data_IF_563900003614
#
_entry.id   IF_563900003614
#
_cell.length_a   1.000
_cell.length_b   1.000
_cell.length_c   1.000
_cell.angle_alpha   90.00
_cell.angle_beta   90.00
_cell.angle_gamma   90.00
#
_symmetry.space_group_name_H-M   'P 1'
#
loop_
_entity.id
_entity.type
_entity.pdbx_description
1 polymer ?
#
# COMPACT_ATOMS: atom_id res chain seq x y z
N UNK A 1 7.25 28.78 8.79
CA UNK A 1 6.36 29.14 8.08
C UNK A 1 6.44 28.50 6.57
N UNK A 2 7.94 28.99 6.04
CA UNK A 2 8.16 28.68 4.95
C UNK A 2 7.87 27.11 4.72
N UNK A 3 9.01 26.29 5.71
CA UNK A 3 8.61 24.44 5.50
C UNK A 3 6.99 23.95 5.26
N UNK A 4 6.11 24.87 6.14
CA UNK A 4 4.99 24.49 6.06
C UNK A 4 3.65 24.60 4.43
N UNK A 5 4.34 26.05 3.85
CA UNK A 5 4.36 26.10 2.99
C UNK A 5 4.35 25.51 1.55
N UNK A 6 5.27 25.55 1.79
CA UNK A 6 6.20 24.13 1.03
C UNK A 6 5.55 22.42 0.82
N UNK A 7 5.56 22.16 2.12
CA UNK A 7 4.88 21.10 2.09
C UNK A 7 3.34 21.23 1.89
N UNK A 8 2.23 21.81 2.41
CA UNK A 8 0.89 22.48 1.62
C UNK A 8 0.88 22.23 0.23
N UNK A 9 1.57 22.90 -0.39
CA UNK A 9 1.85 23.03 -2.07
C UNK A 9 2.53 21.77 -2.29
N UNK A 10 3.44 21.54 -1.92
CA UNK A 10 3.77 19.85 -2.70
C UNK A 10 2.56 18.67 -2.14
N UNK A 11 2.09 18.86 -1.25
CA UNK A 11 1.09 17.69 -0.54
C UNK A 11 -0.20 18.04 -1.49
N UNK A 12 -0.70 19.01 -1.55
CA UNK A 12 -1.71 19.46 -2.44
C UNK A 12 -1.54 19.52 -3.89
N UNK A 13 -0.73 19.32 -4.62
CA UNK A 13 -0.08 19.18 -5.76
C UNK A 13 -0.44 17.56 -6.16
N UNK A 14 0.34 16.74 -5.16
CA UNK A 14 0.45 15.31 -5.22
C UNK A 14 -0.98 14.83 -5.07
N UNK A 15 -1.97 15.40 -3.95
CA UNK A 15 -3.28 15.15 -3.72
C UNK A 15 -4.42 15.37 -4.20
N UNK A 16 -4.19 16.12 -5.23
CA UNK A 16 -5.30 16.97 -6.06
C UNK A 16 -6.49 16.25 -6.18
N UNK A 17 -6.38 14.54 -6.09
CA UNK A 17 -7.23 14.07 -6.63
C UNK A 17 -8.34 13.46 -5.95
N UNK A 18 -8.17 13.61 -4.47
CA UNK A 18 -8.91 13.68 -3.52
C UNK A 18 -10.21 14.24 -3.53
N UNK A 19 -10.48 15.90 -4.56
CA UNK A 19 -11.17 16.20 -5.00
C UNK A 19 -12.55 15.21 -5.08
N UNK A 20 -11.37 14.17 -6.04
CA UNK A 20 -12.93 13.77 -7.29
C UNK A 20 -13.52 12.60 -6.26
N UNK A 21 -13.12 11.30 -5.48
CA UNK A 21 -14.36 10.65 -4.52
C UNK A 21 -15.34 11.66 -3.58
N UNK A 22 -14.74 13.02 -2.94
CA UNK A 22 -15.54 13.95 -2.46
C UNK A 22 -16.69 14.70 -3.17
N UNK A 23 -16.39 14.65 -4.55
CA UNK A 23 -17.56 14.85 -5.53
C UNK A 23 -18.47 14.04 -6.17
N UNK A 24 -17.57 12.95 -6.60
CA UNK A 24 -18.44 11.75 -7.33
C UNK A 24 -19.21 10.95 -6.81
N UNK A 25 -18.24 10.90 -5.34
CA UNK A 25 -19.24 9.82 -4.78
C UNK A 25 -19.70 10.08 -3.45
N UNK A 26 -19.27 11.46 -2.96
CA UNK A 26 -19.63 11.81 -1.61
C UNK A 26 -20.86 12.67 -1.63
N UNK A 27 -20.63 12.96 -3.13
CA UNK A 27 -21.81 13.76 -3.36
C UNK A 27 -21.99 15.37 -3.11
N UNK A 28 -20.56 16.00 -2.62
CA UNK A 28 -20.64 17.15 -2.34
C UNK A 28 -20.08 18.10 -3.81
N UNK A 29 -20.92 19.34 -3.92
CA UNK A 29 -20.67 20.09 -5.04
C UNK A 29 -19.14 19.96 -4.77
N UNK A 30 -18.46 20.66 -6.28
CA UNK A 30 -17.38 21.29 -6.20
C UNK A 30 -16.48 22.09 -5.37
N UNK A 31 -17.24 23.17 -5.51
CA UNK A 31 -17.24 24.21 -4.22
C UNK A 31 -16.22 23.62 -2.85
N UNK A 32 -17.34 22.50 -2.55
CA UNK A 32 -16.88 21.74 -0.83
C UNK A 32 -15.79 21.02 -1.56
N UNK A 33 -15.81 19.74 -2.72
CA UNK A 33 -14.59 18.92 -2.36
C UNK A 33 -13.29 19.65 -3.04
N UNK A 34 -13.51 20.82 -3.97
CA UNK A 34 -12.21 21.04 -4.58
C UNK A 34 -11.23 21.69 -3.33
N UNK A 35 -11.17 22.09 -2.16
CA UNK A 35 -11.05 22.71 -0.92
C UNK A 35 -10.02 21.54 -0.31
N UNK A 36 -10.88 19.69 -0.55
CA UNK A 36 -10.24 19.13 0.34
C UNK A 36 -8.75 18.45 0.29
N UNK A 37 -8.16 18.46 -1.07
CA UNK A 37 -6.97 18.72 -1.20
C UNK A 37 -6.07 19.41 -0.36
N UNK A 38 -6.09 20.69 -0.63
CA UNK A 38 -5.58 22.26 0.53
C UNK A 38 -5.74 21.65 2.02
N UNK A 39 -6.50 20.86 2.39
CA UNK A 39 -6.88 20.92 4.06
C UNK A 39 -5.91 19.70 4.52
N UNK A 40 -6.04 18.80 3.05
CA UNK A 40 -5.01 17.43 3.58
C UNK A 40 -3.81 18.03 3.56
N UNK A 41 -3.58 19.16 2.21
CA UNK A 41 -1.81 19.57 2.16
C UNK A 41 -1.99 20.40 3.55
N UNK A 42 -2.69 21.05 3.66
CA UNK A 42 -2.42 21.70 5.63
C UNK A 42 -1.73 21.05 6.53
N UNK A 43 -2.72 19.78 6.52
CA UNK A 43 -2.23 18.93 7.67
C UNK A 43 -0.83 17.92 7.21
N UNK A 44 -0.59 17.84 6.33
CA UNK A 44 0.42 17.20 5.78
C UNK A 44 1.76 18.60 6.05
N UNK A 45 1.98 19.32 5.35
CA UNK A 45 2.42 20.97 5.60
C UNK A 45 3.03 20.54 7.08
N UNK A 46 1.91 20.04 8.02
CA UNK A 46 2.85 20.20 9.50
C UNK A 46 3.50 19.77 9.47
N UNK A 47 4.33 18.66 8.87
CA UNK A 47 5.17 18.10 9.34
C UNK A 47 6.14 18.61 8.08
N UNK A 48 6.55 19.42 6.81
CA UNK A 48 7.13 20.10 6.36
C UNK A 48 7.74 21.15 7.16
N UNK A 49 6.68 21.65 8.32
CA UNK A 49 6.69 23.03 9.02
C UNK A 49 7.77 22.73 10.09
N UNK A 50 7.34 21.35 10.19
CA UNK A 50 8.31 20.37 12.09
C UNK A 50 9.25 20.17 11.67
N UNK A 51 9.80 19.95 10.40
CA UNK A 51 11.38 19.48 9.51
C UNK A 51 11.97 20.31 9.29
N UNK A 52 11.49 21.61 8.81
CA UNK A 52 11.86 22.56 9.07
C UNK A 52 12.58 23.62 10.22
N UNK A 53 11.56 23.57 11.16
CA UNK A 53 11.94 24.05 12.66
C UNK A 53 12.80 23.14 12.80
N UNK A 54 13.13 21.77 13.17
CA UNK A 54 14.01 20.83 13.07
C UNK A 54 15.53 21.00 12.66
N UNK A 55 15.87 21.62 11.06
CA UNK A 55 16.29 21.73 10.50
C UNK A 55 16.99 23.26 11.18
N UNK A 56 16.39 24.40 11.41
CA UNK A 56 16.84 25.29 12.15
C UNK A 56 17.49 25.11 13.26
N UNK A 57 16.47 24.67 14.46
CA UNK A 57 17.22 24.23 15.26
C UNK A 57 18.62 23.59 15.44
N UNK A 58 18.93 22.98 14.43
CA UNK A 58 20.47 22.64 13.87
C UNK A 58 21.31 22.86 13.44
N UNK A 59 20.93 23.88 12.75
CA UNK A 59 22.00 25.27 12.25
C UNK A 59 23.47 25.43 12.64
N UNK A 60 23.64 25.34 13.63
CA UNK A 60 24.51 25.18 14.55
C UNK A 60 25.76 23.92 14.10
N UNK A 61 24.82 23.25 14.27
CA UNK A 61 25.69 20.87 13.90
C UNK A 61 26.43 21.29 13.16
N UNK A 62 27.46 20.26 13.14
CA UNK A 62 28.05 20.19 12.11
C UNK A 62 27.58 19.43 10.36
N UNK A 63 27.64 19.46 9.31
CA UNK A 63 26.96 19.09 8.29
C UNK A 63 26.20 17.41 8.66
N UNK A 64 27.15 16.82 8.83
CA UNK A 64 26.75 15.01 9.19
C UNK A 64 25.94 15.00 10.18
N UNK A 65 25.75 16.04 11.25
CA UNK A 65 25.14 15.20 12.42
C UNK A 65 23.48 15.81 12.17
N UNK A 66 23.60 17.01 11.00
CA UNK A 66 22.41 17.59 10.63
C UNK A 66 21.85 16.51 9.75
N UNK A 67 22.54 15.99 8.81
CA UNK A 67 22.09 14.33 7.31
C UNK A 67 21.51 13.73 8.56
N UNK A 68 21.93 13.27 9.70
CA UNK A 68 21.88 12.26 10.63
C UNK A 68 20.39 12.34 11.34
N UNK A 69 20.44 13.35 12.18
CA UNK A 69 19.24 13.94 12.52
C UNK A 69 18.50 14.50 12.22
N UNK A 70 18.03 15.11 10.85
CA UNK A 70 16.81 15.27 9.96
C UNK A 70 16.82 14.10 9.52
N UNK A 71 17.58 13.00 9.09
CA UNK A 71 17.22 11.56 8.19
C UNK A 71 16.32 11.39 9.41
N UNK A 72 16.98 11.18 10.70
CA UNK A 72 15.79 10.55 11.63
C UNK A 72 14.77 11.03 12.12
N UNK A 73 14.53 12.70 12.40
CA UNK A 73 13.59 13.34 12.14
C UNK A 73 12.53 12.94 11.32
N UNK A 74 12.68 12.66 10.06
CA UNK A 74 12.09 11.93 9.01
C UNK A 74 11.71 11.10 9.01
N UNK A 75 12.38 9.82 9.35
CA UNK A 75 11.91 8.68 9.76
C UNK A 75 10.70 8.65 10.66
N UNK A 76 11.20 9.17 11.86
CA UNK A 76 10.01 9.26 12.82
C UNK A 76 8.59 10.12 12.38
N UNK A 77 8.63 10.98 11.63
CA UNK A 77 7.43 12.02 10.95
C UNK A 77 6.94 10.90 10.22
N UNK A 78 7.40 10.23 9.71
CA UNK A 78 6.78 9.24 8.16
C UNK A 78 5.51 7.87 9.40
N UNK A 79 6.62 7.43 10.40
CA UNK A 79 6.18 6.17 11.09
C UNK A 79 5.00 7.19 11.71
N UNK A 80 4.66 8.20 12.60
CA UNK A 80 3.90 8.85 13.10
C UNK A 80 2.37 9.05 12.18
N UNK A 81 3.01 9.63 10.96
CA UNK A 81 1.85 9.53 9.93
C UNK A 81 1.28 8.50 9.70
N UNK A 82 1.84 7.38 9.49
CA UNK A 82 1.15 5.82 9.49
C UNK A 82 0.63 5.30 10.53
N UNK A 83 0.44 6.03 11.73
CA UNK A 83 -0.45 5.59 12.94
C UNK A 83 -1.35 6.96 12.72
N UNK A 84 -1.38 8.35 13.07
CA UNK A 84 -1.88 8.96 13.57
C UNK A 84 -3.45 9.51 13.37
N UNK A 85 -3.90 9.55 13.54
CA UNK A 85 -5.80 9.46 12.76
C UNK A 85 -6.03 8.20 12.35
N UNK A 86 -5.81 7.18 12.40
CA UNK A 86 -5.55 5.83 11.91
C UNK A 86 -4.69 5.72 10.47
N UNK A 87 -3.55 6.70 10.46
CA UNK A 87 -2.83 6.65 9.42
C UNK A 87 -2.99 7.18 8.45
N UNK A 88 -2.33 7.78 7.38
CA UNK A 88 -2.29 8.32 6.14
C UNK A 88 -0.68 8.54 5.51
N UNK A 89 -0.19 7.33 5.58
CA UNK A 89 0.78 7.04 4.89
C UNK A 89 1.17 7.46 3.17
N UNK A 90 0.15 8.09 2.62
CA UNK A 90 0.59 8.23 0.74
C UNK A 90 1.65 9.02 1.34
N UNK A 91 2.18 9.38 -0.09
CA UNK A 91 2.85 10.04 -0.83
C UNK A 91 4.45 9.95 0.71
N UNK A 92 4.60 8.86 0.72
CA UNK A 92 6.45 8.64 1.33
C UNK A 92 7.21 9.00 0.50
N UNK A 93 8.56 9.21 1.00
CA UNK A 93 9.55 9.64 0.26
C UNK A 93 9.63 8.23 -0.58
N UNK A 94 10.07 7.25 -0.03
CA UNK A 94 11.01 5.64 -0.67
C UNK A 94 9.49 5.92 -1.86
N UNK A 95 8.31 5.73 -1.61
CA UNK A 95 7.53 5.33 -2.84
C UNK A 95 7.58 6.41 -3.56
N UNK A 96 8.53 7.50 -3.97
CA UNK A 96 8.96 8.10 -5.41
C UNK A 96 9.95 7.73 -5.67
N UNK A 97 10.74 6.45 -5.17
CA UNK A 97 11.93 5.65 -6.37
C UNK A 97 11.54 4.02 -6.47
N UNK A 98 10.05 3.79 -6.26
CA UNK A 98 9.95 2.40 -7.00
C UNK A 98 10.26 2.50 -8.26
N UNK A 99 10.22 3.50 -9.37
CA UNK A 99 11.08 2.54 -10.38
C UNK A 99 12.28 2.91 -10.37
N UNK A 100 12.91 2.95 -9.60
CA UNK A 100 14.33 2.50 -9.30
C UNK A 100 14.77 1.54 -8.26
N UNK A 101 14.52 0.10 -9.21
CA UNK A 101 14.47 -1.16 -7.83
C UNK A 101 15.70 -1.19 -7.43
N UNK A 102 17.55 -0.65 -7.74
CA UNK A 102 18.02 -0.92 -6.70
C UNK A 102 18.19 0.32 -6.04
N UNK A 103 17.18 1.39 -5.78
CA UNK A 103 17.59 2.10 -4.37
C UNK A 103 16.67 1.50 -3.54
N UNK A 104 15.06 1.26 -4.09
CA UNK A 104 14.23 0.35 -3.06
C UNK A 104 14.52 -0.38 -1.98
N UNK A 105 15.62 -1.33 -2.83
CA UNK A 105 15.97 -2.37 -2.06
C UNK A 105 16.69 -2.26 -0.62
N UNK A 106 17.29 -1.53 -0.16
CA UNK A 106 16.94 -1.00 1.03
C UNK A 106 16.04 -1.34 2.05
N UNK A 107 14.55 -0.44 1.90
CA UNK A 107 13.59 -0.83 2.45
C UNK A 107 13.39 -2.73 2.82
N UNK A 108 14.21 -3.81 2.60
CA UNK A 108 14.09 -4.84 2.64
C UNK A 108 14.85 -5.32 4.05
N UNK A 109 15.52 -4.21 4.96
CA UNK A 109 16.34 -3.89 5.86
C UNK A 109 15.66 -2.79 6.60
N UNK A 110 15.48 -1.54 6.37
CA UNK A 110 15.02 -0.59 6.76
C UNK A 110 13.54 -0.40 7.35
N UNK A 111 13.05 -0.89 6.22
CA UNK A 111 11.45 -0.57 5.31
C UNK A 111 11.42 1.05 4.51
N UNK A 112 10.58 0.95 4.25
CA UNK A 112 9.92 2.01 3.57
C UNK A 112 10.04 3.68 3.96
N UNK A 113 10.00 3.90 5.29
CA UNK A 113 9.74 5.06 5.92
C UNK A 113 11.35 5.17 6.37
N UNK A 114 11.85 4.32 7.01
CA UNK A 114 13.40 4.12 7.31
C UNK A 114 14.45 4.91 5.97
N UNK A 115 14.05 4.08 4.87
CA UNK A 115 14.84 4.58 3.38
C UNK A 115 14.35 5.91 3.14
N UNK A 116 12.63 6.24 3.13
CA UNK A 116 12.34 7.78 3.10
C UNK A 116 13.57 9.06 4.16
N UNK A 117 13.69 8.28 5.45
CA UNK A 117 14.29 8.90 6.25
C UNK A 117 16.00 9.20 5.67
N UNK A 118 16.09 7.97 5.40
CA UNK A 118 18.07 8.16 4.95
C UNK A 118 17.99 9.10 3.50
N UNK A 119 17.15 8.82 2.62
CA UNK A 119 16.95 9.82 1.71
C UNK A 119 17.08 11.17 1.80
N UNK A 120 15.91 11.55 3.01
CA UNK A 120 16.02 13.04 3.48
C UNK A 120 16.94 13.16 4.30
N UNK A 121 17.94 12.72 4.99
CA UNK A 121 19.24 13.24 5.10
C UNK A 121 20.72 13.51 4.53
N UNK A 122 20.56 12.16 3.32
CA UNK A 122 21.36 12.70 2.14
C UNK A 122 20.79 13.69 1.42
N UNK A 123 19.76 14.08 1.32
CA UNK A 123 19.79 15.45 0.43
C UNK A 123 19.79 16.90 1.31
N UNK A 124 19.70 16.25 2.46
CA UNK A 124 20.49 17.71 3.45
C UNK A 124 22.06 17.70 3.94
N UNK A 125 22.26 16.60 3.58
CA UNK A 125 24.11 16.70 3.62
C UNK A 125 24.14 17.38 1.55
N UNK A 126 23.59 16.88 0.72
CA UNK A 126 23.75 17.42 -0.82
C UNK A 126 23.20 19.04 -0.70
N UNK A 127 22.17 19.38 -0.14
CA UNK A 127 21.86 20.88 0.40
C UNK A 127 23.00 21.87 0.80
N UNK A 128 23.65 21.04 2.14
CA UNK A 128 24.34 21.91 2.78
C UNK A 128 25.71 21.93 2.42
N UNK A 129 26.20 20.91 1.27
CA UNK A 129 27.62 20.91 0.25
C UNK A 129 27.13 22.18 -0.53
N UNK A 130 26.05 22.06 -1.27
CA UNK A 130 25.73 23.16 -2.26
C UNK A 130 26.33 24.41 -1.73
N UNK A 131 25.50 24.80 -0.70
CA UNK A 131 25.28 25.99 0.21
C UNK A 131 26.58 26.80 0.19
N UNK A 132 27.38 25.45 1.45
CA UNK A 132 28.57 25.92 1.30
C UNK A 132 29.75 26.53 -0.16
N UNK A 133 29.67 26.13 -0.86
CA UNK A 133 30.68 26.02 -2.33
C UNK A 133 30.32 27.26 -2.67
N UNK A 134 29.04 27.88 -2.73
CA UNK A 134 28.47 29.04 -3.03
C UNK A 134 28.99 30.12 -1.90
N UNK A 135 29.31 30.29 -0.79
CA UNK A 135 29.97 30.77 0.54
C UNK A 135 31.53 31.39 0.42
N UNK A 136 31.96 32.57 -0.04
CA UNK A 136 33.53 32.75 -0.92
C UNK A 136 34.38 32.46 0.54
N UNK A 137 34.55 32.11 1.22
CA UNK A 137 35.82 32.03 2.10
C UNK A 137 36.08 31.66 3.32
N UNK A 138 35.14 31.48 4.43
CA UNK A 138 35.76 30.90 5.52
C UNK A 138 35.26 29.24 5.35
N UNK A 139 34.29 29.20 4.73
CA UNK A 139 33.18 27.36 4.50
C UNK A 139 33.47 26.65 3.58
N UNK A 140 34.49 27.47 2.59
CA UNK A 140 35.06 26.34 1.16
C UNK A 140 35.63 24.68 1.42
N UNK A 141 36.15 25.08 2.94
CA UNK A 141 36.96 23.64 3.10
C UNK A 141 36.04 22.50 4.00
N UNK A 142 34.79 23.23 3.69
CA UNK A 142 34.19 22.13 4.66
C UNK A 142 32.70 21.68 3.59
N UNK A 143 32.79 22.27 2.91
CA UNK A 143 31.71 21.58 1.75
C UNK A 143 32.35 19.96 1.27
N UNK A 144 33.62 19.85 1.11
CA UNK A 144 33.83 18.37 0.66
C UNK A 144 33.32 17.27 1.07
N UNK A 145 33.49 17.43 2.98
CA UNK A 145 32.86 16.12 3.73
C UNK A 145 31.25 16.44 3.52
N UNK A 146 30.71 17.49 3.02
CA UNK A 146 29.34 17.24 3.02
C UNK A 146 28.48 16.79 1.54
N UNK A 147 29.35 17.09 0.70
CA UNK A 147 28.47 16.60 -0.33
C UNK A 147 29.31 15.35 -0.58
N UNK A 148 30.85 14.90 -0.54
CA UNK A 148 31.19 13.53 -0.41
C UNK A 148 30.71 12.76 0.39
N UNK A 149 30.34 13.03 1.63
CA UNK A 149 29.54 12.10 2.29
C UNK A 149 27.95 11.72 2.05
N UNK A 150 27.17 12.64 1.31
CA UNK A 150 25.57 12.46 0.40
C UNK A 150 26.04 11.69 -0.44
N UNK A 151 27.03 12.03 -1.69
CA UNK A 151 27.58 11.04 -2.59
C UNK A 151 27.80 9.71 -2.40
N UNK A 152 28.39 9.64 -1.36
CA UNK A 152 29.13 7.96 -0.70
C UNK A 152 27.73 7.40 -0.10
N UNK A 153 26.84 8.04 0.76
CA UNK A 153 25.63 7.44 1.04
C UNK A 153 24.94 7.08 -0.48
N UNK A 154 24.66 8.15 -1.23
CA UNK A 154 23.71 7.54 -2.43
C UNK A 154 24.49 6.19 -3.18
N UNK A 155 25.77 6.44 -3.28
CA UNK A 155 26.51 5.02 -3.69
C UNK A 155 26.27 3.80 -3.23
N UNK A 156 26.39 3.80 -1.78
CA UNK A 156 26.38 2.83 -1.04
C UNK A 156 24.83 2.18 -0.87
N UNK A 157 23.69 3.36 -1.18
CA UNK A 157 22.47 2.53 -1.49
C UNK A 157 22.16 1.97 -2.62
N UNK A 158 22.77 2.30 -3.58
CA UNK A 158 22.37 2.03 -5.05
C UNK A 158 23.42 0.39 -5.17
N UNK A 159 24.92 0.61 -4.42
CA UNK A 159 25.62 0.08 -4.78
C UNK A 159 25.06 -1.80 -3.80
N UNK A 160 24.54 -1.86 -2.74
CA UNK A 160 23.76 -2.34 -1.61
C UNK A 160 22.72 -2.85 -2.61
N UNK A 161 21.49 -2.13 -3.34
CA UNK A 161 20.87 -2.43 -4.49
C UNK A 161 21.22 -3.80 -5.34
N UNK A 162 22.15 -3.22 -5.74
CA UNK A 162 22.48 -3.89 -6.85
C UNK A 162 22.93 -5.14 -6.72
N UNK A 163 24.14 -5.21 -5.24
CA UNK A 163 24.29 -6.52 -4.74
C UNK A 163 22.81 -7.42 -4.16
N UNK A 164 22.00 -6.56 -3.55
CA UNK A 164 20.80 -7.06 -3.19
C UNK A 164 19.56 -8.04 -3.96
N UNK A 165 19.79 -7.51 -5.66
CA UNK A 165 18.94 -7.90 -6.47
C UNK A 165 19.96 -9.22 -7.04
N UNK A 166 21.33 -9.50 -6.93
CA UNK A 166 21.85 -10.44 -7.19
C UNK A 166 21.82 -11.80 -6.54
N UNK A 167 21.11 -11.70 -5.14
CA UNK A 167 20.75 -12.51 -4.39
C UNK A 167 19.63 -12.38 -4.10
N UNK A 168 18.48 -12.25 -5.35
CA UNK A 168 17.10 -11.96 -4.70
C UNK A 168 16.27 -13.70 -4.64
N UNK A 169 15.34 -13.50 -4.32
CA UNK A 169 15.08 -15.16 -4.04
C UNK A 169 14.19 -15.69 -5.43
N UNK A 170 14.73 -16.66 -5.59
CA UNK A 170 14.02 -17.07 -6.75
C UNK A 170 13.78 -18.76 -6.28
N UNK A 171 12.55 -19.00 -5.83
CA UNK A 171 11.98 -19.94 -6.18
C UNK A 171 11.78 -20.64 -7.37
N UNK A 172 11.87 -22.12 -7.08
CA UNK A 172 11.49 -23.16 -8.01
C UNK A 172 9.58 -23.09 -8.01
N UNK A 173 9.16 -23.75 -9.00
CA UNK A 173 7.69 -24.27 -9.23
C UNK A 173 7.03 -23.29 -8.88
N UNK A 174 7.03 -22.05 -10.39
CA UNK A 174 5.58 -21.20 -10.36
C UNK A 174 4.47 -21.52 -10.34
N UNK A 175 3.26 -20.96 -9.72
CA UNK A 175 2.27 -21.30 -9.98
C UNK A 175 1.97 -20.29 -11.26
N UNK A 176 0.90 -19.81 -11.58
CA UNK A 176 0.10 -19.65 -12.72
C UNK A 176 -1.05 -19.31 -12.06
N UNK A 177 -0.83 -17.41 -11.77
CA UNK A 177 -2.28 -16.66 -11.30
C UNK A 177 -2.63 -16.06 -12.45
N UNK A 178 -3.71 -15.49 -12.44
CA UNK A 178 -4.99 -14.42 -13.63
C UNK A 178 -5.43 -13.62 -12.14
N UNK A 179 -4.92 -12.28 -13.04
CA UNK A 179 -5.97 -11.21 -12.14
C UNK A 179 -7.06 -10.57 -13.34
N UNK A 180 -8.02 -10.51 -12.90
CA UNK A 180 -9.27 -10.39 -13.89
C UNK A 180 -9.77 -8.80 -13.63
N UNK A 181 -9.18 -7.98 -14.23
CA UNK A 181 -9.95 -6.43 -14.41
C UNK A 181 -11.35 -6.26 -15.38
N UNK A 182 -12.45 -5.70 -14.25
CA UNK A 182 -13.80 -6.42 -15.03
C UNK A 182 -14.13 -4.51 -15.32
N UNK A 183 -13.48 -3.87 -15.03
CA UNK A 183 -13.75 -2.27 -15.88
C UNK A 183 -15.08 -2.21 -15.26
N UNK A 184 -16.12 -2.43 -14.62
CA UNK A 184 -17.58 -2.21 -13.62
C UNK A 184 -17.28 -0.64 -13.70
N UNK A 185 -18.52 0.05 -13.67
CA UNK A 185 -18.67 1.25 -13.15
C UNK A 185 -19.10 1.32 -12.13
N UNK A 186 -18.58 1.82 -10.85
CA UNK A 186 -18.91 2.06 -9.62
C UNK A 186 -20.25 2.68 -9.56
N UNK A 187 -20.94 3.41 -10.71
CA UNK A 187 -22.25 4.11 -10.10
C UNK A 187 -23.39 3.18 -10.13
N UNK A 188 -23.33 2.07 -11.34
CA UNK A 188 -24.41 1.27 -11.35
C UNK A 188 -23.74 -0.50 -11.24
N UNK A 189 -22.71 -0.74 -10.76
CA UNK A 189 -22.35 -1.99 -10.02
C UNK A 189 -22.99 -2.29 -9.35
N UNK A 190 -24.00 -1.65 -8.06
CA UNK A 190 -24.75 -1.81 -7.03
C UNK A 190 -26.42 -2.17 -7.67
N UNK A 191 -26.61 -1.70 -8.53
CA UNK A 191 -27.54 -1.84 -9.13
C UNK A 191 -28.30 -3.77 -9.38
N UNK A 192 -29.31 -4.16 -8.95
CA UNK A 192 -29.54 -5.56 -8.66
C UNK A 192 -29.91 -6.23 -9.90
N UNK A 193 -30.33 -5.27 -11.07
CA UNK A 193 -29.77 -5.85 -12.70
C UNK A 193 -28.37 -5.66 -13.10
N UNK A 194 -27.69 -4.95 -12.63
CA UNK A 194 -26.03 -5.53 -12.68
C UNK A 194 -25.33 -6.91 -12.11
N UNK A 195 -26.08 -7.27 -11.48
CA UNK A 195 -25.28 -8.10 -10.31
C UNK A 195 -24.95 -9.52 -11.32
N UNK A 196 -25.89 -9.82 -12.43
CA UNK A 196 -26.19 -11.13 -13.24
C UNK A 196 -25.32 -10.55 -14.43
N UNK A 197 -25.26 -9.56 -14.98
CA UNK A 197 -24.07 -9.24 -15.91
C UNK A 197 -22.61 -9.15 -15.25
N UNK A 198 -22.54 -8.51 -13.95
CA UNK A 198 -20.99 -8.33 -13.08
C UNK A 198 -20.41 -9.86 -13.23
N UNK A 199 -21.41 -11.16 -12.59
CA UNK A 199 -21.03 -12.33 -12.52
C UNK A 199 -20.67 -12.92 -13.48
N UNK A 200 -21.43 -13.07 -14.78
CA UNK A 200 -21.23 -13.01 -16.40
C UNK A 200 -20.07 -12.58 -16.90
N UNK A 201 -19.87 -11.31 -16.62
CA UNK A 201 -18.18 -10.27 -17.02
C UNK A 201 -17.42 -11.33 -16.94
N UNK A 202 -16.97 -11.43 -14.92
CA UNK A 202 -16.06 -11.67 -14.37
C UNK A 202 -15.37 -13.46 -14.93
N UNK A 203 -16.88 -14.56 -14.94
CA UNK A 203 -16.50 -15.43 -15.53
C UNK A 203 -16.37 -15.79 -17.39
N UNK A 204 -16.20 -14.62 -18.06
CA UNK A 204 -15.84 -14.93 -19.51
C UNK A 204 -14.55 -14.43 -19.17
N UNK A 205 -14.11 -13.26 -18.55
CA UNK A 205 -12.59 -12.95 -18.55
C UNK A 205 -12.04 -14.50 -18.13
N UNK A 206 -12.45 -14.77 -17.05
CA UNK A 206 -11.54 -16.19 -16.17
C UNK A 206 -12.02 -17.17 -17.45
N UNK A 207 -12.41 -17.44 -18.05
CA UNK A 207 -12.86 -18.21 -18.91
C UNK A 207 -12.07 -18.33 -20.21
N UNK A 208 -11.70 -16.65 -20.74
CA UNK A 208 -10.82 -16.43 -21.45
C UNK A 208 -9.27 -16.63 -21.33
N UNK A 209 -8.64 -16.24 -19.74
CA UNK A 209 -7.60 -16.04 -19.31
C UNK A 209 -7.11 -18.13 -18.89
N UNK A 210 -7.76 -18.53 -19.10
CA UNK A 210 -7.95 -20.26 -18.95
C UNK A 210 -8.04 -20.92 -20.23
N UNK A 211 -8.40 -20.55 -21.70
CA UNK A 211 -8.26 -20.28 -22.54
C UNK A 211 -6.85 -20.39 -23.02
N UNK A 212 -5.34 -21.18 -22.35
CA UNK A 212 -3.98 -20.90 -23.11
C UNK A 212 -3.54 -22.61 -22.79
N UNK A 213 -2.47 -22.99 -23.37
CA UNK A 213 -2.07 -24.25 -23.36
C UNK A 213 -1.79 -24.71 -21.61
N UNK A 214 -1.60 -26.42 -21.23
CA UNK A 214 -2.26 -26.43 -19.67
C UNK A 214 -0.85 -26.10 -18.76
N UNK A 215 0.57 -25.98 -19.54
CA UNK A 215 1.53 -25.56 -19.48
C UNK A 215 1.66 -23.77 -18.60
N UNK A 216 0.39 -22.97 -19.16
CA UNK A 216 0.43 -21.43 -18.66
C UNK A 216 -0.81 -21.46 -18.17
N UNK A 217 -1.37 -22.24 -17.78
CA UNK A 217 -2.97 -22.59 -17.11
C UNK A 217 -3.16 -21.78 -16.00
N UNK A 218 -3.67 -20.74 -15.55
CA UNK A 218 -3.79 -20.17 -14.34
C UNK A 218 -4.63 -21.34 -13.11
N UNK A 219 -3.72 -21.70 -12.30
CA UNK A 219 -4.08 -22.24 -10.85
C UNK A 219 -5.27 -21.51 -9.92
N UNK A 220 -4.93 -19.93 -10.11
CA UNK A 220 -5.83 -19.06 -9.41
C UNK A 220 -5.69 -17.97 -9.86
N UNK A 221 -7.21 -17.40 -10.08
CA UNK A 221 -8.19 -16.53 -10.25
C UNK A 221 -8.29 -15.39 -9.02
N UNK A 222 -8.04 -14.44 -9.47
CA UNK A 222 -8.36 -13.09 -8.24
C UNK A 222 -8.87 -12.24 -9.04
N UNK A 223 -10.44 -12.23 -8.29
CA UNK A 223 -11.21 -10.83 -8.72
C UNK A 223 -11.28 -9.65 -7.76
N UNK A 224 -11.14 -8.33 -8.35
CA UNK A 224 -10.96 -7.62 -7.52
C UNK A 224 -11.81 -7.67 -6.13
N UNK A 225 -11.24 -6.22 -5.27
CA UNK A 225 -12.32 -5.80 -4.24
C UNK A 225 -13.99 -5.65 -4.28
N UNK A 226 -15.01 -5.92 -4.03
CA UNK A 226 -16.39 -5.72 -4.24
C UNK A 226 -16.61 -6.09 -5.78
N UNK A 227 -15.91 -6.98 -6.16
CA UNK A 227 -16.06 -7.54 -7.44
C UNK A 227 -18.10 -8.00 -7.77
N UNK A 228 -17.97 -8.81 -6.49
CA UNK A 228 -19.25 -9.42 -6.57
C UNK A 228 -20.14 -7.83 -5.36
N UNK A 229 -21.06 -7.39 -6.39
CA UNK A 229 -21.92 -6.45 -5.82
C UNK A 229 -23.33 -6.87 -5.15
N UNK A 230 -23.20 -7.95 -4.19
CA UNK A 230 -23.95 -8.32 -3.48
C UNK A 230 -23.62 -9.56 -2.22
N UNK A 231 -24.52 -9.88 -1.49
CA UNK A 231 -24.26 -11.07 -0.31
C UNK A 231 -24.59 -12.41 -0.92
N UNK A 232 -22.79 -12.46 -0.88
CA UNK A 232 -22.34 -13.91 -1.82
C UNK A 232 -23.17 -15.39 -0.87
N UNK A 233 -23.42 -14.83 0.62
CA UNK A 233 -23.97 -16.02 1.24
C UNK A 233 -25.23 -16.41 0.96
N UNK A 234 -26.17 -14.92 0.82
CA UNK A 234 -27.30 -14.99 0.65
C UNK A 234 -27.70 -15.44 -0.83
N UNK A 235 -26.81 -14.78 -1.90
CA UNK A 235 -27.33 -15.28 -3.25
C UNK A 235 -27.27 -16.74 -4.03
N UNK A 236 -28.21 -17.60 -3.58
CA UNK A 236 -27.44 -18.69 -3.95
C UNK A 236 -27.53 -19.30 -5.41
N UNK A 237 -28.51 -18.45 -6.24
CA UNK A 237 -28.37 -18.64 -7.64
C UNK A 237 -26.56 -18.45 -8.24
N UNK A 238 -26.64 -17.03 -7.71
CA UNK A 238 -25.30 -16.67 -8.32
C UNK A 238 -24.07 -17.22 -7.41
N UNK A 239 -23.89 -17.60 -6.02
CA UNK A 239 -23.10 -18.32 -5.54
C UNK A 239 -22.83 -20.02 -6.24
N UNK A 240 -23.98 -20.24 -6.59
CA UNK A 240 -23.71 -21.69 -6.80
C UNK A 240 -23.01 -21.76 -8.42
N UNK A 241 -23.20 -20.63 -9.49
CA UNK A 241 -22.77 -20.49 -11.09
C UNK A 241 -21.17 -20.09 -10.82
N UNK A 242 -20.64 -19.20 -9.73
CA UNK A 242 -19.58 -19.11 -8.73
C UNK A 242 -18.72 -20.83 -8.84
N UNK A 243 -19.38 -20.78 -7.66
CA UNK A 243 -18.89 -22.51 -7.55
C UNK A 243 -18.55 -23.63 -8.25
N UNK A 244 -19.59 -23.37 -9.52
CA UNK A 244 -19.69 -24.52 -10.13
C UNK A 244 -18.51 -23.98 -11.68
N UNK A 245 -18.58 -22.17 -11.88
CA UNK A 245 -17.18 -22.27 -12.65
C UNK A 245 -15.98 -23.19 -11.91
N UNK A 246 -15.67 -22.65 -10.50
CA UNK A 246 -14.60 -22.80 -10.34
C UNK A 246 -14.32 -24.71 -9.93
N UNK A 247 -15.60 -25.36 -10.05
CA UNK A 247 -14.93 -26.72 -10.02
C UNK A 247 -15.12 -27.24 -11.25
N UNK A 248 -15.93 -26.99 -12.72
CA UNK A 248 -16.02 -27.35 -13.63
C UNK A 248 -14.62 -26.76 -14.48
N UNK A 249 -14.15 -25.89 -13.99
CA UNK A 249 -12.36 -25.08 -14.47
C UNK A 249 -11.76 -25.83 -13.77
N UNK A 250 -12.01 -26.27 -12.29
CA UNK A 250 -10.70 -26.75 -11.59
C UNK A 250 -10.04 -26.01 -11.59
N UNK A 251 -10.08 -24.65 -10.91
CA UNK A 251 -9.51 -23.87 -10.68
C UNK A 251 -9.84 -23.12 -9.35
N UNK A 252 -9.01 -22.79 -8.97
CA UNK A 252 -9.15 -21.77 -7.57
C UNK A 252 -9.67 -20.40 -7.73
N UNK A 253 -10.04 -19.60 -6.80
CA UNK A 253 -10.68 -18.48 -7.09
C UNK A 253 -10.72 -17.63 -5.77
N UNK A 254 -10.27 -16.85 -5.50
CA UNK A 254 -10.19 -15.61 -4.66
C UNK A 254 -11.21 -14.43 -5.24
N UNK A 255 -12.21 -13.97 -4.56
CA UNK A 255 -12.68 -12.32 -4.92
C UNK A 255 -13.26 -11.71 -3.62
N UNK A 256 -13.66 -9.87 -3.94
CA UNK A 256 -14.07 -9.17 -3.31
C UNK A 256 -15.75 -9.44 -3.30
N UNK A 257 -16.54 -9.33 -2.39
CA UNK A 257 -17.62 -9.08 -2.10
C UNK A 257 -18.15 -8.58 -0.63
N UNK A 258 -19.15 -7.83 -0.78
CA UNK A 258 -19.56 -7.28 0.95
C UNK A 258 -19.68 -8.64 1.93
N UNK A 259 -19.56 -8.89 2.67
CA UNK A 259 -19.81 -10.07 3.54
C UNK A 259 -20.76 -8.93 4.93
N UNK A 260 -21.96 -10.05 5.43
CA UNK A 260 -22.44 -9.37 6.71
C UNK A 260 -22.80 -10.61 7.76
N UNK A 261 -23.04 -10.12 8.88
CA UNK A 261 -23.23 -11.01 10.09
C UNK A 261 -24.24 -10.53 10.81
N UNK A 262 -25.60 -10.99 10.97
CA UNK A 262 -26.63 -10.87 11.27
C UNK A 262 -26.11 -11.66 13.22
N UNK A 263 -26.37 -10.20 14.31
CA UNK A 263 -26.18 -10.13 15.92
C UNK A 263 -27.62 -11.05 16.22
N UNK A 264 -28.27 -11.03 15.63
CA UNK A 264 -29.89 -11.71 16.52
C UNK A 264 -30.69 -10.78 17.11
N UNK A 265 -30.40 -9.46 16.82
CA UNK A 265 -30.96 -8.12 17.38
C UNK A 265 -31.58 -7.60 16.80
N UNK A 266 -31.52 -7.79 15.24
CA UNK A 266 -32.26 -7.09 13.43
C UNK A 266 -30.85 -6.45 13.42
N UNK A 267 -29.93 -6.10 14.19
CA UNK A 267 -28.98 -5.11 13.56
C UNK A 267 -27.59 -6.33 12.36
N UNK A 268 -27.22 -5.54 11.44
CA UNK A 268 -26.30 -6.68 11.01
C UNK A 268 -25.13 -5.82 10.25
N UNK A 269 -24.00 -6.86 11.28
CA UNK A 269 -22.70 -5.57 10.48
C UNK A 269 -22.48 -6.06 9.26
N UNK A 270 -21.92 -5.41 8.52
CA UNK A 270 -21.52 -5.08 7.03
C UNK A 270 -19.63 -4.97 7.24
N UNK A 271 -19.32 -6.36 6.41
CA UNK A 271 -17.43 -6.50 6.42
C UNK A 271 -17.17 -6.12 4.57
N UNK A 272 -16.28 -5.63 4.71
CA UNK A 272 -15.63 -5.68 3.08
C UNK A 272 -14.50 -6.55 2.99
N UNK A 273 -15.17 -7.85 2.74
CA UNK A 273 -14.53 -9.21 2.58
C UNK A 273 -13.80 -9.93 0.99
N UNK A 274 -12.79 -10.46 1.63
CA UNK A 274 -12.61 -11.58 0.36
C UNK A 274 -12.63 -13.18 0.61
N UNK A 275 -13.19 -13.50 -0.47
CA UNK A 275 -13.58 -15.22 -0.45
C UNK A 275 -12.83 -15.84 -1.19
N UNK A 276 -12.07 -17.29 -0.30
CA UNK A 276 -11.34 -17.62 -1.27
C UNK A 276 -12.57 -19.54 -1.65
N UNK A 277 -12.59 -19.95 -2.71
CA UNK A 277 -13.09 -20.55 -3.14
C UNK A 277 -11.83 -21.54 -3.70
N UNK A 278 -11.93 -23.04 -3.37
CA UNK A 278 -10.73 -23.77 -4.21
C UNK A 278 -11.48 -24.38 -5.24
N UNK A 279 -10.53 -25.77 -6.11
CA UNK A 279 -10.88 -26.27 -7.21
C UNK A 279 -12.07 -26.92 -7.52
N UNK A 280 -12.59 -27.43 -6.14
CA UNK A 280 -13.38 -28.37 -5.91
C UNK A 280 -14.60 -27.90 -6.10
N UNK A 281 -14.74 -26.18 -6.12
CA UNK A 281 -15.97 -25.60 -5.49
C UNK A 281 -16.48 -25.35 -3.90
N UNK A 282 -15.64 -25.67 -3.39
CA UNK A 282 -15.87 -25.82 -1.77
C UNK A 282 -15.28 -24.06 -1.49
N UNK A 283 -15.86 -23.67 -0.49
CA UNK A 283 -15.30 -22.46 0.06
C UNK A 283 -14.39 -23.02 1.26
N UNK A 284 -13.11 -22.63 0.97
CA UNK A 284 -12.11 -22.24 1.90
C UNK A 284 -11.72 -21.55 2.97
N UNK A 285 -12.41 -19.92 3.18
CA UNK A 285 -12.55 -18.93 3.79
C UNK A 285 -12.86 -18.17 3.77
N UNK A 286 -12.61 -16.84 4.27
CA UNK A 286 -12.72 -15.40 4.04
C UNK A 286 -11.75 -14.71 5.07
N UNK A 287 -11.68 -13.46 4.44
CA UNK A 287 -10.44 -12.20 5.20
C UNK A 287 -11.42 -11.23 4.90
N UNK A 288 -12.22 -10.63 6.20
CA UNK A 288 -12.51 -9.14 6.08
C UNK A 288 -11.74 -7.73 6.68
N UNK A 289 -11.76 -7.06 5.78
CA UNK A 289 -10.59 -5.95 5.91
C UNK A 289 -10.92 -5.25 7.42
N UNK A 290 -9.49 -5.16 7.86
CA UNK A 290 -9.22 -4.62 8.93
C UNK A 290 -9.03 -3.29 9.30
N UNK A 291 -8.09 -2.57 8.19
CA UNK A 291 -8.08 -1.20 8.51
C UNK A 291 -9.00 -0.88 7.30
N UNK A 292 -9.98 -0.03 7.35
CA UNK A 292 -11.19 0.78 6.91
C UNK A 292 -10.60 2.00 6.54
N UNK A 293 -11.39 2.49 5.10
CA UNK A 293 -10.94 3.76 4.79
C UNK A 293 -11.66 5.25 5.54
N UNK A 294 -11.10 5.77 6.08
CA UNK A 294 -11.95 7.06 6.79
C UNK A 294 -12.46 7.71 5.85
N UNK A 295 -13.48 7.93 5.87
CA UNK A 295 -14.69 8.84 5.32
C UNK A 295 -15.29 8.04 3.89
N UNK A 296 -14.38 7.00 3.90
CA UNK A 296 -14.96 5.84 2.94
C UNK A 296 -15.92 4.69 2.77
N UNK A 297 -15.27 4.09 4.11
CA UNK A 297 -15.92 2.84 4.48
C UNK A 297 -16.43 3.05 6.23
N UNK A 298 -15.95 4.16 6.75
CA UNK A 298 -16.83 4.65 8.07
C UNK A 298 -16.79 5.96 8.77
N UNK A 299 -17.17 6.55 9.53
CA UNK A 299 -16.70 8.15 10.03
C UNK A 299 -16.17 7.85 11.42
N UNK A 300 -15.27 8.48 11.44
CA UNK A 300 -13.99 8.61 12.21
C UNK A 300 -15.08 8.73 13.75
N UNK A 301 -14.86 8.01 14.48
CA UNK A 301 -15.72 8.59 16.03
C UNK A 301 -15.89 9.77 16.72
N UNK A 302 -14.32 10.85 16.55
CA UNK A 302 -14.26 12.25 16.74
C UNK A 302 -14.96 13.06 15.74
N UNK A 303 -15.36 12.76 14.79
CA UNK A 303 -16.17 13.58 13.67
C UNK A 303 -17.17 12.78 13.23
N UNK A 304 -17.91 11.91 13.95
CA UNK A 304 -19.28 11.82 13.73
C UNK A 304 -20.38 12.87 15.35
N UNK A 305 -20.33 13.90 14.56
CA UNK A 305 -21.23 15.20 15.07
C UNK A 305 -22.17 15.49 14.14
N UNK A 306 -23.36 15.71 15.10
CA UNK A 306 -25.15 15.53 14.29
C UNK A 306 -24.92 16.26 12.95
N UNK A 307 -24.42 17.79 12.97
CA UNK A 307 -24.62 19.04 11.81
C UNK A 307 -23.33 18.34 10.81
N UNK A 308 -22.87 17.81 10.99
CA UNK A 308 -21.60 16.69 9.94
C UNK A 308 -22.24 15.88 9.00
N UNK A 309 -23.70 14.80 9.76
CA UNK A 309 -23.96 13.69 9.35
C UNK A 309 -24.56 14.28 7.82
N UNK A 310 -25.15 14.85 7.63
CA UNK A 310 -25.95 15.75 6.28
C UNK A 310 -24.90 15.33 4.84
N UNK A 311 -23.60 15.73 5.41
CA UNK A 311 -22.34 15.98 4.71
C UNK A 311 -21.48 14.64 4.06
N UNK A 312 -22.05 13.53 5.47
CA UNK A 312 -21.46 12.34 4.93
C UNK A 312 -22.23 11.37 5.17
N UNK A 313 -23.19 11.79 4.58
CA UNK A 313 -24.40 10.30 3.60
C UNK A 313 -24.13 10.02 2.81
N UNK A 314 -23.40 8.52 2.70
CA UNK A 314 -22.73 8.03 1.19
C UNK A 314 -21.18 6.95 1.71
N UNK A 315 -21.03 7.66 3.07
CA UNK A 315 -20.12 7.10 3.76
C UNK A 315 -20.30 5.68 4.01
N UNK A 316 -19.92 4.60 3.97
CA UNK A 316 -20.09 3.14 3.92
C UNK A 316 -20.54 2.72 5.52
N UNK A 317 -21.00 2.27 6.00
CA UNK A 317 -20.74 1.89 7.67
C UNK A 317 -20.70 0.20 8.01
N UNK A 318 -19.05 0.15 6.93
CA UNK A 318 -18.55 -1.28 6.96
C UNK A 318 -17.51 -1.47 8.75
N UNK A 319 -17.79 -2.26 8.93
CA UNK A 319 -16.94 -2.91 10.21
C UNK A 319 -15.50 -3.25 10.19
N UNK A 320 -14.71 -2.91 11.32
CA UNK A 320 -12.94 -3.47 10.81
C UNK A 320 -13.18 -5.01 11.26
N UNK A 321 -12.68 -5.81 10.14
CA UNK A 321 -12.55 -7.62 10.91
C UNK A 321 -11.78 -7.62 11.57
N UNK A 322 -11.82 -8.61 11.91
CA UNK A 322 -11.15 -8.95 13.35
C UNK A 322 -10.08 -10.28 12.37
N UNK A 323 -8.60 -10.10 13.15
CA UNK A 323 -8.12 -10.85 12.26
C UNK A 323 -8.17 -12.26 12.11
N UNK A 324 -8.11 -12.95 11.14
CA UNK A 324 -8.86 -14.27 11.49
C UNK A 324 -7.90 -14.53 9.99
N UNK A 325 -6.15 -13.96 9.78
CA UNK A 325 -5.08 -14.56 9.30
C UNK A 325 -5.15 -14.69 7.95
N UNK A 326 -4.39 -15.08 7.18
CA UNK A 326 -4.03 -15.34 5.88
C UNK A 326 -5.10 -16.90 5.35
N UNK A 327 -5.46 -16.90 3.95
CA UNK A 327 -6.17 -17.75 3.49
C UNK A 327 -5.43 -18.67 3.31
N UNK A 328 -5.71 -20.00 3.05
CA UNK A 328 -5.39 -21.11 2.77
C UNK A 328 -5.78 -22.16 1.73
N UNK A 329 -4.94 -22.08 0.82
CA UNK A 329 -5.71 -23.09 -0.24
C UNK A 329 -4.97 -24.38 0.01
N UNK A 330 -5.67 -25.47 0.23
CA UNK A 330 -4.96 -27.05 0.53
C UNK A 330 -4.49 -27.05 -0.99
N UNK A 331 -2.77 -27.95 -0.76
CA UNK A 331 -2.77 -28.75 -1.69
C UNK A 331 -3.71 -30.20 -1.76
N UNK A 332 -4.10 -29.61 -3.61
CA UNK A 332 -4.53 -30.72 -4.04
C UNK A 332 -4.17 -31.31 -5.11
N UNK A 333 -4.32 -32.74 -5.92
CA UNK A 333 -3.65 -33.28 -6.77
C UNK A 333 -3.70 -32.13 -8.25
N UNK A 334 -4.16 -31.30 -8.30
CA UNK A 334 -4.45 -29.95 -9.32
C UNK A 334 -3.62 -28.92 -8.98
N UNK A 335 -3.23 -28.97 -8.10
CA UNK A 335 -2.41 -27.44 -7.48
C UNK A 335 -1.02 -28.34 -7.51
N UNK A 336 -0.37 -28.28 -8.01
CA UNK A 336 1.38 -29.33 -8.24
C UNK A 336 1.09 -30.36 -6.80
N UNK A 337 1.22 -31.00 -6.59
CA UNK A 337 1.05 -32.08 -5.34
C UNK A 337 2.42 -31.65 -4.46
N UNK A 338 3.42 -31.39 -4.93
CA UNK A 338 4.89 -31.29 -4.50
C UNK A 338 4.80 -29.72 -3.96
N UNK A 339 4.06 -29.15 -3.61
CA UNK A 339 4.24 -27.68 -3.37
C UNK A 339 3.14 -27.33 -2.05
N UNK A 340 3.16 -28.27 -1.24
CA UNK A 340 1.96 -28.10 -0.27
C UNK A 340 1.00 -26.90 -0.14
N UNK A 341 0.75 -26.60 0.90
CA UNK A 341 -0.38 -25.21 0.56
C UNK A 341 0.18 -24.06 0.42
N UNK A 342 -0.94 -23.11 -0.56
CA UNK A 342 -0.81 -21.98 -0.89
C UNK A 342 -1.25 -20.88 0.20
N UNK A 343 -0.37 -20.37 0.78
CA UNK A 343 -0.68 -19.13 1.96
C UNK A 343 -0.85 -17.99 1.23
N UNK A 344 -2.23 -17.41 1.30
CA UNK A 344 -2.56 -15.75 1.11
C UNK A 344 -2.54 -14.84 1.50
N UNK A 345 -1.75 -13.92 1.78
CA UNK A 345 -2.27 -12.88 2.92
C UNK A 345 -2.92 -11.51 2.01
N UNK A 346 -3.52 -11.48 2.09
CA UNK A 346 -4.88 -10.55 1.24
C UNK A 346 -4.80 -9.52 2.27
N UNK A 347 -4.73 -8.51 1.37
CA UNK A 347 -4.69 -7.06 1.50
C UNK A 347 -5.69 -6.14 1.10
N UNK A 348 -6.85 -5.77 1.40
CA UNK A 348 -8.05 -4.98 0.93
C UNK A 348 -7.54 -3.38 0.53
N UNK A 349 -7.31 -3.11 -0.59
CA UNK A 349 -7.07 -1.94 -1.20
C UNK A 349 -6.42 -1.37 -0.33
N UNK A 350 -6.68 -0.51 0.34
CA UNK A 350 -6.45 1.15 1.07
C UNK A 350 -4.73 0.22 2.27
N UNK A 351 -4.95 -1.35 2.60
CA UNK A 351 -4.70 -1.69 3.48
C UNK A 351 -2.95 -2.41 2.82
N UNK A 352 -2.87 -1.94 1.62
CA UNK A 352 -1.55 -2.64 0.85
C UNK A 352 -0.74 -1.34 0.66
N UNK A 353 -0.82 -0.41 1.69
CA UNK A 353 0.05 0.83 1.86
C UNK A 353 0.70 1.31 3.40
N UNK A 354 -0.06 -0.42 4.28
CA UNK A 354 0.41 -0.08 5.57
C UNK A 354 1.63 -1.34 5.58
N UNK A 355 2.73 -0.72 6.12
CA UNK A 355 3.80 -1.74 6.29
C UNK A 355 3.73 -3.23 7.32
N UNK A 356 2.75 -2.73 8.30
CA UNK A 356 2.59 -3.42 9.40
C UNK A 356 1.30 -4.68 8.81
N UNK A 357 0.61 -4.03 8.18
CA UNK A 357 -0.02 -5.29 7.87
C UNK A 357 0.03 -6.56 6.87
N UNK A 358 0.54 -5.89 5.58
CA UNK A 358 1.63 -7.19 5.19
C UNK A 358 2.71 -7.82 5.41
N UNK A 359 3.40 -7.22 6.55
CA UNK A 359 4.20 -8.02 7.45
C UNK A 359 3.16 -9.04 8.76
N UNK A 360 2.27 -8.66 9.47
CA UNK A 360 1.20 -9.09 10.02
C UNK A 360 0.51 -10.65 9.04
N UNK A 361 0.08 -10.66 8.17
CA UNK A 361 0.59 -11.93 6.91
C UNK A 361 1.38 -12.66 7.30
N UNK A 362 2.59 -12.31 6.90
CA UNK A 362 4.06 -12.98 6.87
C UNK A 362 3.78 -13.73 7.55
N UNK A 363 4.17 -12.87 8.79
CA UNK A 363 4.04 -13.21 10.19
C UNK A 363 2.96 -14.71 10.81
N UNK A 364 2.13 -14.70 10.15
CA UNK A 364 1.19 -15.60 10.05
C UNK A 364 1.86 -16.49 9.07
N UNK A 365 2.03 -16.16 7.72
CA UNK A 365 2.79 -18.09 7.12
C UNK A 365 2.14 -17.59 5.86
N UNK A 366 1.97 -16.40 5.06
CA UNK A 366 1.80 -15.75 3.63
C UNK A 366 2.54 -15.85 3.00
N UNK A 367 2.70 -16.85 2.12
CA UNK A 367 3.81 -17.11 0.98
C UNK A 367 3.61 -16.64 -0.25
N UNK A 368 2.23 -15.79 -0.67
CA UNK A 368 1.78 -14.41 -1.43
C UNK A 368 1.18 -13.84 -1.19
N UNK A 369 1.51 -12.73 -1.52
CA UNK A 369 0.30 -11.05 -0.83
C UNK A 369 -0.53 -10.96 -2.00
N UNK A 370 -1.83 -11.01 -1.50
CA UNK A 370 -2.34 -10.40 -2.78
C UNK A 370 -3.34 -9.09 -2.57
N UNK A 371 -3.41 -8.15 -3.24
CA UNK A 371 -4.38 -7.41 -3.05
C UNK A 371 -5.27 -6.83 -3.61
N UNK A 372 -6.61 -6.99 -3.42
CA UNK A 372 -7.53 -6.62 -4.51
C UNK A 372 -8.14 -5.06 -3.78
N UNK A 373 -8.77 -4.43 -5.34
CA UNK A 373 -8.31 -3.00 -4.47
C UNK A 373 -9.93 -2.35 -5.53
N UNK A 374 -10.05 -1.60 -5.46
CA UNK A 374 -11.09 -1.10 -6.22
C UNK A 374 -10.68 0.70 -6.78
N UNK A 375 -10.25 0.77 -7.57
CA UNK A 375 -9.22 2.37 -7.12
C UNK A 375 -10.33 3.48 -8.79
N UNK A 376 -11.32 2.73 -8.65
CA UNK A 376 -12.57 3.76 -9.37
C UNK A 376 -12.89 5.01 -8.67
N UNK A 377 -12.61 4.90 -7.48
CA UNK A 377 -13.15 6.32 -6.05
C UNK A 377 -11.71 6.98 -6.91
N UNK A 378 -11.15 6.95 -7.43
CA UNK A 378 -9.68 7.93 -7.77
C UNK A 378 -10.17 8.80 -9.65
N UNK A 379 -10.82 8.21 -10.10
CA UNK A 379 -10.95 8.48 -11.31
C UNK A 379 -9.63 8.39 -12.28
N UNK A 380 -9.61 8.91 -13.19
CA UNK A 380 -8.48 9.01 -14.41
C UNK A 380 -7.41 10.43 -13.44
N UNK A 381 -6.73 9.80 -12.31
CA UNK A 381 -5.58 10.56 -11.60
C UNK A 381 -4.11 10.16 -11.60
N UNK A 382 -3.72 10.30 -10.75
CA UNK A 382 -2.22 10.13 -10.39
C UNK A 382 -2.29 8.90 -9.19
N UNK A 383 -3.82 8.97 -8.07
CA UNK A 383 -4.08 8.26 -6.98
C UNK A 383 -3.80 6.78 -7.54
N UNK A 384 -3.91 6.12 -8.84
CA UNK A 384 -4.19 4.73 -8.81
C UNK A 384 -1.95 3.88 -9.01
N UNK A 385 -1.58 5.03 -9.51
CA UNK A 385 -0.19 5.08 -9.72
C UNK A 385 0.46 5.15 -8.23
N UNK A 386 0.32 5.58 -7.14
CA UNK A 386 0.53 6.12 -5.89
C UNK A 386 0.06 5.02 -5.37
N UNK A 387 -0.88 4.43 -5.70
CA UNK A 387 -1.30 3.26 -4.65
C UNK A 387 -0.83 1.81 -5.33
N UNK A 388 -0.40 1.61 -6.20
CA UNK A 388 0.66 0.74 -6.87
C UNK A 388 2.08 0.98 -6.50
N UNK A 389 2.33 2.04 -6.51
CA UNK A 389 3.89 2.21 -5.83
C UNK A 389 3.88 2.40 -4.34
N UNK A 390 2.63 2.79 -3.81
CA UNK A 390 3.49 2.11 -2.13
C UNK A 390 3.02 0.54 -2.30
N UNK A 391 2.22 -0.14 -2.46
CA UNK A 391 2.00 -1.71 -2.68
C UNK A 391 3.42 -2.39 -3.01
N UNK A 392 4.48 -1.58 -3.49
CA UNK A 392 5.41 -2.24 -4.64
C UNK A 392 6.24 -2.55 -3.19
N UNK A 393 6.07 -1.52 -2.53
CA UNK A 393 7.43 -1.34 -1.12
C UNK A 393 7.13 -2.60 -0.38
N UNK A 394 5.80 -2.79 -0.38
CA UNK A 394 5.28 -4.18 0.66
C UNK A 394 6.18 -5.65 0.17
N UNK A 395 6.43 -5.46 -0.95
CA UNK A 395 7.31 -6.71 -2.17
C UNK A 395 8.26 -6.69 -1.43
N UNK A 396 9.43 -5.64 -1.75
CA UNK A 396 10.32 -5.53 -1.34
C UNK A 396 10.61 -5.77 0.17
N UNK A 397 9.82 -5.65 1.09
CA UNK A 397 9.80 -5.33 2.77
C UNK A 397 9.57 -6.51 3.00
N UNK A 398 8.44 -7.37 2.42
CA UNK A 398 8.11 -8.68 3.11
C UNK A 398 9.03 -10.36 2.28
N UNK A 399 9.92 -9.48 1.31
CA UNK A 399 10.82 -10.59 -0.02
C UNK A 399 9.03 -11.40 -0.22
N UNK A 400 7.75 -10.93 -0.59
CA UNK A 400 7.01 -11.55 -1.01
C UNK A 400 6.73 -11.57 -2.83
N UNK A 401 6.40 -11.85 -3.68
CA UNK A 401 4.97 -11.90 -4.50
C UNK A 401 4.10 -10.69 -4.27
N UNK A 402 3.51 -9.90 -5.18
CA UNK A 402 2.41 -9.08 -4.73
C UNK A 402 1.28 -9.62 -6.08
N UNK A 403 0.40 -10.05 -6.20
CA UNK A 403 -0.74 -10.64 -7.21
C UNK A 403 -1.83 -9.47 -6.67
N UNK A 404 -1.91 -8.28 -7.42
CA UNK A 404 -2.85 -7.20 -7.16
C UNK A 404 -3.85 -7.06 -8.31
N UNK A 405 -5.18 -7.41 -7.85
CA UNK A 405 -5.78 -7.55 -8.48
C UNK A 405 -7.01 -6.16 -8.83
N UNK A 406 -7.60 -4.96 -9.62
CA UNK A 406 -8.30 -4.50 -9.34
C UNK A 406 -9.21 -3.85 -10.40
N UNK A 407 -10.47 -3.00 -10.22
CA UNK A 407 -11.75 -3.22 -11.09
C UNK A 407 -10.97 -2.16 -12.55
N UNK A 408 -11.06 -1.02 -12.66
CA UNK A 408 -10.71 0.36 -13.48
C UNK A 408 -8.85 0.47 -12.98
N UNK A 409 -8.39 0.06 -11.98
CA UNK A 409 -7.26 0.97 -12.12
C UNK A 409 -5.90 0.08 -12.23
N UNK A 410 -4.76 -0.31 -11.85
CA UNK A 410 -3.71 -0.72 -12.59
C UNK A 410 -3.70 -2.23 -11.92
N UNK A 411 -3.96 -3.37 -12.45
CA UNK A 411 -3.81 -4.52 -11.77
C UNK A 411 -2.17 -5.00 -12.35
N UNK A 412 -1.36 -5.44 -10.99
CA UNK A 412 -0.29 -6.07 -11.46
C UNK A 412 0.44 -6.96 -10.90
N UNK A 413 1.35 -7.58 -11.49
CA UNK A 413 2.14 -8.75 -10.59
C UNK A 413 3.64 -8.02 -10.34
N UNK A 414 3.95 -7.81 -9.12
CA UNK A 414 4.98 -7.15 -8.36
C UNK A 414 6.18 -8.47 -7.91
N UNK A 415 7.33 -8.48 -8.66
CA UNK A 415 8.54 -9.24 -8.01
C UNK A 415 8.62 -9.32 -6.63
N UNK A 416 9.65 -9.55 -5.82
CA UNK A 416 9.80 -9.69 -3.89
C UNK A 416 10.96 -8.55 -4.02
N UNK A 417 11.00 -8.28 -5.45
CA UNK A 417 12.65 -7.01 -5.92
C UNK A 417 11.93 -5.86 -5.75
N UNK A 418 10.77 -5.68 -5.91
CA UNK A 418 9.95 -4.84 -6.30
C UNK A 418 9.63 -4.04 -7.94
N UNK A 419 10.38 -5.05 -8.84
CA UNK A 419 9.81 -4.91 -9.93
C UNK A 419 8.55 -5.44 -10.33
N UNK A 420 8.00 -4.51 -11.44
CA UNK A 420 6.67 -4.69 -11.92
C UNK A 420 6.93 -5.27 -12.79
N UNK A 421 6.21 -6.88 -12.97
CA UNK A 421 6.89 -7.64 -14.15
C UNK A 421 5.68 -7.88 -15.31
N UNK A 422 4.75 -7.73 -14.89
CA UNK A 422 3.17 -7.21 -15.74
C UNK A 422 2.45 -6.19 -14.88
N UNK A 423 1.75 -5.62 -16.14
CA UNK A 423 0.62 -4.70 -15.33
C UNK A 423 -0.46 -4.46 -16.66
N UNK A 424 -1.66 -4.18 -16.30
CA UNK A 424 -3.04 -3.82 -16.64
C UNK A 424 -2.64 -1.57 -17.34
N UNK A 425 -3.59 -1.68 -18.29
CA UNK A 425 -3.94 -0.38 -18.08
C UNK A 425 -4.82 0.00 -17.28
N UNK A 426 -5.44 1.11 -17.47
CA UNK A 426 -6.10 2.13 -16.49
C UNK A 426 -7.70 2.16 -17.63
N UNK A 427 -8.99 1.55 -16.55
CA UNK A 427 -10.09 1.58 -17.14
C UNK A 427 -10.10 1.00 -18.64
N UNK A 428 -9.67 -0.08 -18.18
CA UNK A 428 -9.56 -1.56 -19.84
C UNK A 428 -10.15 -2.84 -18.84
N UNK A 429 -11.24 -3.22 -19.73
CA UNK A 429 -11.45 -4.77 -19.33
C UNK A 429 -10.71 -5.82 -19.66
N UNK A 430 -9.77 -6.41 -18.92
CA UNK A 430 -8.19 -7.43 -19.30
C UNK A 430 -8.38 -8.36 -18.31
N UNK A 431 -7.39 -9.45 -18.66
CA UNK A 431 -7.15 -10.63 -17.90
C UNK A 431 -5.59 -10.69 -17.88
N UNK A 432 -4.97 -10.35 -16.61
CA UNK A 432 -3.78 -10.91 -16.95
C UNK A 432 -2.70 -11.70 -16.04
N UNK A 433 -1.86 -12.94 -16.98
CA UNK A 433 -1.42 -14.04 -16.05
C UNK A 433 0.08 -13.94 -16.09
N UNK A 434 0.58 -14.15 -15.16
CA UNK A 434 2.12 -14.77 -14.63
C UNK A 434 2.15 -15.96 -13.98
N UNK A 435 3.38 -16.23 -14.12
CA UNK A 435 3.83 -17.64 -13.03
C UNK A 435 4.32 -16.89 -11.81
N UNK A 436 3.80 -16.94 -10.46
CA UNK A 436 4.37 -16.34 -9.14
C UNK A 436 4.96 -17.59 -8.22
N UNK A 437 5.83 -17.25 -7.88
CA UNK A 437 6.64 -18.49 -6.47
C UNK A 437 6.27 -18.20 -5.40
N UNK A 438 6.10 -19.02 -4.69
CA UNK A 438 5.09 -18.84 -3.26
C UNK A 438 6.63 -18.96 -2.38
N UNK A 439 7.10 -18.07 -1.71
CA UNK A 439 8.02 -17.91 -1.19
C UNK A 439 7.72 -17.72 0.64
N UNK A 440 8.69 -18.17 1.82
CA UNK A 440 8.55 -18.68 2.53
C UNK A 440 9.72 -17.54 3.40
N UNK A 441 10.76 -17.23 2.59
CA UNK A 441 11.83 -16.61 3.39
C UNK A 441 11.73 -15.08 3.93
N UNK A 442 12.18 -14.80 4.89
CA UNK A 442 12.16 -13.30 5.38
C UNK A 442 12.93 -12.50 5.90
N UNK A 443 12.35 -11.43 5.47
CA UNK A 443 13.36 -10.32 5.44
C UNK A 443 14.20 -9.30 6.29
N UNK A 444 15.59 -8.99 6.17
CA UNK A 444 15.93 -8.43 7.61
C UNK A 444 14.48 -7.64 8.09
N UNK A 445 14.08 -6.39 7.49
CA UNK A 445 13.21 -5.61 7.66
C UNK A 445 12.07 -6.15 8.38
N UNK A 446 11.53 -7.22 8.25
CA UNK A 446 10.56 -8.09 9.11
C UNK A 446 10.72 -8.48 10.10
N UNK A 447 12.24 -8.92 10.44
CA UNK A 447 12.64 -9.32 11.81
C UNK A 447 12.75 -7.77 12.94
N UNK A 448 13.23 -6.76 11.95
CA UNK A 448 13.64 -5.65 12.78
C UNK A 448 12.54 -4.83 13.19
N UNK A 449 11.07 -4.55 12.02
CA UNK A 449 10.49 -3.64 11.63
C UNK A 449 9.53 -3.38 13.16
N UNK A 450 9.22 -4.29 14.57
CA UNK A 450 8.70 -4.25 15.60
C UNK A 450 9.49 -2.59 16.63
N UNK A 451 10.85 -3.04 16.31
CA UNK A 451 11.59 -2.57 16.95
C UNK A 451 12.68 -1.03 16.22
N UNK A 452 12.46 -1.07 14.91
CA UNK A 452 12.79 0.26 14.68
C UNK A 452 12.12 1.40 14.53
N UNK A 453 11.05 1.50 15.18
CA UNK A 453 10.75 3.18 15.43
C UNK A 453 11.29 3.66 16.96
N UNK A 454 11.63 2.63 17.88
CA UNK A 454 11.64 2.18 19.05
C UNK A 454 13.20 3.13 18.91
N UNK A 455 14.53 2.43 18.27
CA UNK A 455 15.76 2.53 17.44
C UNK A 455 15.79 3.55 17.40
N UNK A 456 14.95 4.47 16.39
CA UNK A 456 14.91 5.46 15.59
C UNK A 456 14.44 6.65 16.28
N UNK A 457 14.03 6.58 17.44
CA UNK A 457 13.51 7.37 18.12
C UNK A 457 14.83 7.94 19.74
N UNK A 458 15.67 6.63 19.86
CA UNK A 458 16.67 6.89 20.76
C UNK A 458 17.84 7.41 19.95
N UNK A 459 18.20 7.29 19.06
CA UNK A 459 19.20 7.40 18.30
C UNK A 459 18.72 9.13 17.65
N UNK A 460 17.77 9.33 17.31
CA UNK A 460 16.98 10.92 16.93
C UNK A 460 17.38 11.43 18.43
N UNK A 461 16.84 11.37 19.62
CA UNK A 461 17.65 11.71 20.70
C UNK A 461 19.19 12.16 21.34
N UNK A 462 19.57 10.78 20.89
CA UNK A 462 21.13 10.89 20.82
C UNK A 462 21.72 12.49 20.35
N UNK A 463 21.00 12.34 18.85
CA UNK A 463 21.99 13.29 18.15
C UNK A 463 20.94 14.92 18.63
N UNK A 464 20.08 15.27 18.78
CA UNK A 464 19.72 15.79 19.27
C UNK A 464 19.25 16.43 20.48
N UNK A 465 20.01 15.70 21.61
CA UNK A 465 20.38 16.25 23.37
C UNK A 465 21.22 17.64 22.99
N UNK A 466 22.33 17.65 22.52
CA UNK A 466 23.18 18.67 22.44
C UNK A 466 22.68 20.24 21.58
N UNK A 467 21.43 19.92 21.53
CA UNK A 467 21.07 21.30 20.87
C UNK A 467 19.34 21.29 21.99
N UNK A 468 18.84 20.65 22.77
CA UNK A 468 18.34 20.85 24.02
C UNK A 468 19.01 21.19 25.14
N UNK A 469 20.28 21.09 25.60
CA UNK A 469 21.19 21.50 26.30
C UNK A 469 21.54 23.09 25.87
N UNK A 470 22.15 23.67 24.94
CA UNK A 470 22.34 25.29 24.15
C UNK A 470 20.92 25.79 24.74
N UNK A 471 19.46 25.26 24.74
CA UNK A 471 18.01 25.85 24.86
C UNK A 471 17.60 26.19 26.62
N UNK A 472 18.31 25.35 27.19
CA UNK A 472 18.34 25.14 28.59
C UNK A 472 19.23 26.60 29.27
N UNK A 473 20.74 26.48 28.65
CA UNK A 473 21.69 27.77 28.88
C UNK A 473 20.90 29.42 28.63
N UNK A 474 20.15 29.71 27.55
CA UNK A 474 19.36 30.40 27.29
C UNK A 474 17.86 31.00 28.15
N UNK A 475 17.55 30.17 28.95
CA UNK A 475 16.38 30.65 29.37
C UNK A 475 16.94 30.42 30.99
#
# INVERSE_FOLDING_TARGET
RLGWLCGLAGASACLYWLAIPVHDFGGLPWALAAPCPLLMGAYIGLYGGLFAALAHALRGEPAWRKGVALGLGWYLMECFRGWFFTGFPWITLASAFTPWTPVIQLASVIGAYGLGGLLAGLSCLCVEGILRVRHPHALRKRWLPALGGSLAGIFLVVAFGVFSLSFAPSGQGGLWVSLEQGNLDQNVKWEPAMQRLTVKRYLSLSAESLSVPESERPELLIWPETAMPFDYQTAPELSAAIRAFARDRRVALLFGAPGFRNRGDGVVDAFNRAYLIAPNGVGEGWYDKEHLVPFGEYVPPFLDLPFLRPLLQGVGEFLPGESTGPLVLPATPQLSPDRGPLVLGVLICYESIFPELARKQVAQGATLLVNISNDAWFGRSSAPEQHLSLGILRAVEQRRWIARSTNTGISAFVDPTGAVVARSGLFKAESLSHPVVPLTEKSVFFTLEPWLPWAGLALFLTFFTPVLSRFRRHI
#
